data_IF_793309145817
#
_entry.id   IF_793309145817
#
_cell.length_a   1.000
_cell.length_b   1.000
_cell.length_c   1.000
_cell.angle_alpha   90.00
_cell.angle_beta   90.00
_cell.angle_gamma   90.00
#
_symmetry.space_group_name_H-M   'P 1'
#
loop_
_entity.id
_entity.type
_entity.pdbx_description
1 polymer ?
#
# COMPACT_ATOMS: atom_id res chain seq x y z
N UNK A 1 -92.84 -18.64 -18.41
CA UNK A 1 -91.15 -18.99 -18.34
C UNK A 1 -90.72 -19.13 -19.85
N UNK A 2 -90.11 -18.09 -20.37
CA UNK A 2 -89.07 -17.59 -21.49
C UNK A 2 -88.27 -18.55 -21.86
N UNK A 3 -87.86 -18.70 -22.91
CA UNK A 3 -87.47 -21.13 -23.40
C UNK A 3 -85.51 -19.98 -23.52
N UNK A 4 -84.54 -20.82 -23.30
CA UNK A 4 -83.34 -20.87 -23.54
C UNK A 4 -83.35 -20.31 -25.13
N UNK A 5 -84.36 -20.38 -25.84
CA UNK A 5 -84.21 -20.29 -27.32
C UNK A 5 -84.75 -18.68 -27.31
N UNK A 6 -85.53 -18.47 -26.57
CA UNK A 6 -85.80 -16.79 -26.55
C UNK A 6 -84.64 -16.06 -26.02
N UNK A 7 -83.84 -16.45 -24.80
CA UNK A 7 -83.00 -15.54 -24.10
C UNK A 7 -81.64 -15.52 -25.26
N UNK A 8 -81.71 -16.64 -26.25
CA UNK A 8 -80.56 -16.69 -27.11
C UNK A 8 -80.98 -15.78 -28.33
N UNK A 9 -82.35 -16.14 -28.55
CA UNK A 9 -83.15 -14.84 -29.80
C UNK A 9 -82.79 -13.08 -29.70
N UNK A 10 -82.72 -12.91 -28.03
CA UNK A 10 -82.78 -11.47 -27.56
C UNK A 10 -81.54 -11.38 -27.37
N UNK A 11 -80.39 -12.35 -27.42
CA UNK A 11 -78.70 -12.00 -27.35
C UNK A 11 -78.11 -11.45 -28.51
N UNK A 12 -78.75 -12.56 -29.71
CA UNK A 12 -78.51 -11.95 -31.24
C UNK A 12 -79.43 -10.86 -31.38
N UNK A 13 -80.49 -10.46 -30.80
CA UNK A 13 -80.70 -9.23 -31.71
C UNK A 13 -80.12 -7.67 -30.52
N UNK A 14 -79.05 -7.93 -29.92
CA UNK A 14 -78.39 -6.66 -29.10
C UNK A 14 -76.81 -7.08 -29.60
N UNK A 15 -76.38 -7.56 -30.61
CA UNK A 15 -75.23 -7.87 -31.25
C UNK A 15 -74.79 -6.45 -32.02
N UNK A 16 -74.17 -6.10 -31.60
CA UNK A 16 -73.53 -4.46 -32.75
C UNK A 16 -73.74 -5.18 -34.18
N UNK A 17 -74.15 -4.23 -34.94
CA UNK A 17 -74.24 -3.94 -36.72
C UNK A 17 -73.01 -4.09 -37.24
N UNK A 18 -71.89 -4.09 -36.53
CA UNK A 18 -70.82 -3.93 -37.24
C UNK A 18 -69.40 -4.79 -36.86
N UNK A 19 -69.18 -5.81 -37.66
CA UNK A 19 -68.19 -6.35 -37.38
C UNK A 19 -66.92 -5.59 -37.26
N UNK A 20 -65.82 -5.45 -36.76
CA UNK A 20 -64.55 -4.66 -36.64
C UNK A 20 -63.90 -4.58 -37.87
N UNK A 21 -63.97 -3.71 -38.64
CA UNK A 21 -63.18 -3.37 -39.76
C UNK A 21 -61.69 -4.55 -39.75
N UNK A 22 -61.46 -6.06 -40.84
CA UNK A 22 -60.92 -6.32 -40.73
C UNK A 22 -59.67 -6.00 -40.99
N UNK A 23 -59.50 -5.10 -41.33
CA UNK A 23 -57.96 -4.26 -41.50
C UNK A 23 -57.26 -4.29 -39.90
N UNK A 24 -58.30 -3.84 -38.76
CA UNK A 24 -57.92 -4.52 -38.05
C UNK A 24 -57.07 -5.40 -37.54
N UNK A 25 -57.09 -6.50 -37.82
CA UNK A 25 -56.61 -7.37 -37.11
C UNK A 25 -54.70 -7.65 -38.08
N UNK A 26 -54.59 -6.69 -39.38
CA UNK A 26 -53.63 -7.03 -39.77
C UNK A 26 -52.37 -5.65 -39.34
N UNK A 27 -53.54 -4.67 -39.06
CA UNK A 27 -52.78 -3.76 -38.23
C UNK A 27 -52.40 -4.24 -36.98
N UNK A 28 -52.89 -4.94 -35.81
CA UNK A 28 -52.90 -5.04 -34.97
C UNK A 28 -51.39 -6.56 -35.04
N UNK A 29 -51.46 -7.20 -35.95
CA UNK A 29 -51.05 -7.76 -36.04
C UNK A 29 -49.35 -7.46 -36.52
N UNK A 30 -49.34 -6.53 -37.48
CA UNK A 30 -48.24 -5.70 -38.20
C UNK A 30 -47.53 -4.69 -36.65
N UNK A 31 -48.56 -4.31 -36.01
CA UNK A 31 -48.03 -3.50 -34.51
C UNK A 31 -47.00 -4.96 -33.36
N UNK A 32 -48.17 -5.90 -33.32
CA UNK A 32 -47.15 -6.27 -32.90
C UNK A 32 -45.97 -7.29 -33.02
N UNK A 33 -45.94 -7.29 -34.36
CA UNK A 33 -44.45 -7.89 -35.08
C UNK A 33 -43.51 -6.66 -35.19
N UNK A 34 -43.80 -5.66 -35.54
CA UNK A 34 -43.25 -3.97 -34.98
C UNK A 34 -42.41 -3.78 -33.80
N UNK A 35 -43.20 -4.13 -32.57
CA UNK A 35 -43.29 -3.91 -30.91
C UNK A 35 -42.14 -4.74 -30.39
N UNK A 36 -42.47 -6.90 -30.98
CA UNK A 36 -41.36 -7.76 -30.87
C UNK A 36 -39.77 -7.24 -31.61
N UNK A 37 -40.17 -7.12 -32.58
CA UNK A 37 -38.89 -7.00 -33.23
C UNK A 37 -37.76 -5.68 -32.54
N UNK A 38 -38.56 -4.66 -32.38
CA UNK A 38 -37.76 -3.38 -31.68
C UNK A 38 -37.87 -3.74 -30.28
N UNK A 39 -38.43 -4.64 -29.77
CA UNK A 39 -37.71 -4.59 -28.12
C UNK A 39 -36.56 -5.56 -27.85
N UNK A 40 -36.68 -6.82 -29.14
CA UNK A 40 -35.52 -7.44 -29.44
C UNK A 40 -34.11 -7.09 -29.90
N UNK A 41 -34.27 -5.79 -30.61
CA UNK A 41 -33.46 -5.08 -31.02
C UNK A 41 -32.45 -4.46 -30.11
N UNK A 42 -33.45 -4.03 -29.52
CA UNK A 42 -32.66 -2.85 -27.99
C UNK A 42 -32.21 -3.98 -26.95
N UNK A 43 -32.72 -4.86 -26.90
CA UNK A 43 -32.45 -5.54 -25.28
C UNK A 43 -31.07 -6.06 -26.61
N UNK A 44 -30.69 -6.70 -27.40
CA UNK A 44 -29.40 -7.07 -27.85
C UNK A 44 -28.62 -6.14 -27.89
N UNK A 45 -29.01 -5.02 -28.29
CA UNK A 45 -27.53 -3.70 -28.12
C UNK A 45 -27.66 -3.51 -27.20
N UNK A 46 -28.36 -3.35 -26.00
CA UNK A 46 -28.44 -2.98 -24.41
C UNK A 46 -27.05 -4.37 -23.85
N UNK A 47 -27.28 -5.41 -24.58
CA UNK A 47 -26.55 -6.53 -23.83
C UNK A 47 -25.14 -6.79 -24.36
N UNK A 48 -25.19 -6.17 -25.87
CA UNK A 48 -23.78 -6.39 -26.30
C UNK A 48 -23.16 -4.89 -25.88
N UNK A 49 -23.22 -3.64 -25.45
CA UNK A 49 -22.98 -2.78 -25.30
C UNK A 49 -22.85 -3.05 -23.61
N UNK A 50 -23.34 -3.64 -22.72
CA UNK A 50 -22.67 -4.23 -21.43
C UNK A 50 -21.28 -5.01 -21.93
N UNK A 51 -21.67 -6.08 -22.57
CA UNK A 51 -20.49 -6.99 -22.95
C UNK A 51 -19.27 -6.28 -23.66
N UNK A 52 -19.21 -5.27 -24.45
CA UNK A 52 -18.36 -4.38 -24.99
C UNK A 52 -17.61 -4.06 -23.54
N UNK A 53 -18.47 -3.26 -22.52
CA UNK A 53 -17.86 -2.16 -21.72
C UNK A 53 -17.42 -3.05 -20.92
N UNK A 54 -17.86 -4.71 -20.10
CA UNK A 54 -16.95 -5.50 -19.86
C UNK A 54 -16.15 -6.08 -20.44
N UNK A 55 -16.06 -6.23 -21.46
CA UNK A 55 -14.85 -6.50 -22.23
C UNK A 55 -13.73 -5.67 -22.46
N UNK A 56 -13.90 -4.82 -22.87
CA UNK A 56 -13.01 -3.69 -22.79
C UNK A 56 -11.80 -3.08 -21.30
N UNK A 57 -12.88 -3.59 -20.04
CA UNK A 57 -12.02 -3.75 -19.11
C UNK A 57 -11.22 -4.97 -19.04
N UNK A 58 -11.51 -5.91 -19.19
CA UNK A 58 -10.69 -7.11 -19.14
C UNK A 58 -9.66 -7.14 -20.07
N UNK A 59 -9.97 -6.75 -21.51
CA UNK A 59 -9.10 -6.57 -22.54
C UNK A 59 -7.77 -5.93 -22.22
N UNK A 60 -7.78 -4.75 -21.35
CA UNK A 60 -6.90 -4.12 -20.78
C UNK A 60 -5.74 -4.27 -19.53
N UNK A 61 -6.16 -5.33 -19.35
CA UNK A 61 -5.63 -6.02 -17.76
C UNK A 61 -4.42 -7.27 -18.27
N UNK A 62 -4.62 -7.27 -19.63
CA UNK A 62 -3.86 -8.51 -19.99
C UNK A 62 -2.55 -8.10 -21.09
N UNK A 63 -2.12 -7.22 -20.88
CA UNK A 63 -0.94 -7.03 -21.14
C UNK A 63 0.64 -7.60 -20.62
N UNK A 64 0.56 -8.50 -20.35
CA UNK A 64 1.99 -9.37 -20.24
C UNK A 64 2.11 -9.72 -19.00
N UNK A 65 1.28 -9.79 -18.03
CA UNK A 65 1.03 -10.47 -16.66
C UNK A 65 1.33 -11.94 -16.83
N UNK A 66 3.56 -12.35 -17.68
CA UNK A 66 3.62 -13.80 -17.82
C UNK A 66 3.77 -14.45 -16.52
N UNK A 67 3.33 -15.38 -15.82
CA UNK A 67 3.46 -16.51 -14.48
C UNK A 67 5.02 -16.06 -14.43
N UNK A 68 5.32 -15.49 -13.49
CA UNK A 68 6.92 -15.50 -13.04
C UNK A 68 7.07 -17.05 -13.15
N UNK A 69 8.25 -17.73 -14.16
CA UNK A 69 8.83 -19.11 -14.61
C UNK A 69 9.23 -19.28 -13.25
N UNK A 70 8.51 -20.88 -12.85
CA UNK A 70 8.89 -21.15 -11.46
C UNK A 70 10.49 -21.26 -11.61
N UNK A 71 10.44 -20.33 -10.42
CA UNK A 71 12.41 -20.37 -9.92
C UNK A 71 12.60 -19.18 -10.06
N UNK A 72 12.19 -18.48 -10.84
CA UNK A 72 12.82 -16.82 -11.11
C UNK A 72 13.42 -16.09 -9.60
N UNK A 73 14.19 -15.83 -9.82
CA UNK A 73 15.35 -15.55 -8.22
C UNK A 73 14.60 -13.95 -7.54
N UNK A 74 14.21 -14.00 -6.36
CA UNK A 74 13.85 -12.24 -6.02
C UNK A 74 14.64 -11.67 -6.32
N UNK A 75 14.09 -10.21 -6.62
CA UNK A 75 15.18 -9.89 -6.99
C UNK A 75 14.63 -7.90 -6.49
N UNK A 76 15.09 -7.05 -5.98
CA UNK A 76 14.58 -5.74 -5.88
C UNK A 76 14.61 -5.15 -7.26
N UNK A 77 13.37 -4.35 -7.75
CA UNK A 77 13.08 -4.08 -9.12
C UNK A 77 14.22 -2.80 -9.48
N UNK A 78 14.75 -2.67 -11.00
CA UNK A 78 15.22 -1.55 -10.95
C UNK A 78 14.43 -0.24 -11.90
N UNK A 79 13.13 -0.53 -11.47
CA UNK A 79 12.02 0.91 -11.53
C UNK A 79 10.97 0.26 -11.06
N UNK A 80 11.13 1.43 -9.87
CA UNK A 80 9.44 1.82 -9.07
C UNK A 80 8.51 2.20 -9.56
N UNK A 81 7.40 2.29 -9.71
CA UNK A 81 5.76 2.97 -10.63
C UNK A 81 5.32 3.35 -9.74
N UNK A 82 4.70 4.50 -9.95
CA UNK A 82 3.78 5.10 -9.07
C UNK A 82 2.25 4.22 -8.90
N UNK A 83 2.22 3.80 -8.21
CA UNK A 83 1.06 2.37 -7.96
C UNK A 83 -0.61 3.48 -8.69
N UNK A 84 -1.47 2.70 -9.27
CA UNK A 84 -2.24 2.92 -9.45
C UNK A 84 -3.35 3.02 -7.78
N UNK A 85 -4.32 4.46 -7.75
CA UNK A 85 -5.06 4.19 -6.66
C UNK A 85 -6.22 2.79 -6.82
N UNK A 86 -6.27 2.49 -8.40
CA UNK A 86 -7.07 1.43 -8.45
C UNK A 86 -6.51 -0.25 -8.63
N UNK A 87 -5.61 -0.08 -7.98
CA UNK A 87 -4.97 -1.57 -8.10
C UNK A 87 -5.89 -2.65 -7.24
N UNK A 88 -5.72 -3.96 -7.43
CA UNK A 88 -6.59 -5.02 -6.58
C UNK A 88 -6.05 -4.83 -4.92
N UNK A 89 -6.52 -5.46 -4.52
CA UNK A 89 -6.11 -5.81 -2.81
C UNK A 89 -5.21 -7.98 -3.14
N UNK A 90 -4.48 -7.98 -2.06
CA UNK A 90 -4.10 -9.31 -1.58
C UNK A 90 -5.43 -10.24 -1.29
N UNK A 91 -6.68 -9.63 -0.74
CA UNK A 91 -8.35 -10.40 -0.51
C UNK A 91 -8.92 -10.08 -1.42
N UNK A 92 -8.14 -9.98 -2.94
CA UNK A 92 -9.23 -10.33 -4.68
C UNK A 92 -8.33 -11.17 -5.09
N UNK A 93 -6.93 -10.94 -4.94
CA UNK A 93 -6.32 -12.02 -6.05
C UNK A 93 -5.35 -12.69 -5.30
N UNK A 94 -5.30 -12.91 -3.96
CA UNK A 94 -4.44 -13.46 -3.10
C UNK A 94 -2.99 -12.99 -2.87
N UNK A 95 -2.15 -13.40 -2.06
CA UNK A 95 -0.85 -12.91 -1.35
C UNK A 95 0.31 -12.41 -2.93
N UNK A 96 1.05 -11.74 -2.68
CA UNK A 96 1.53 -11.56 -3.87
C UNK A 96 3.12 -12.36 -3.24
N UNK A 97 3.20 -13.16 -2.58
CA UNK A 97 4.85 -13.55 -1.82
C UNK A 97 5.85 -12.59 -1.57
N UNK A 98 6.65 -13.23 -1.39
CA UNK A 98 8.01 -12.01 -1.32
C UNK A 98 8.14 -10.63 -1.89
N UNK A 99 8.24 -9.83 -0.70
CA UNK A 99 7.88 -8.32 -1.20
C UNK A 99 9.70 -7.99 -1.39
N UNK A 100 9.75 -7.06 -2.77
CA UNK A 100 10.71 -6.35 -2.81
C UNK A 100 10.98 -4.66 -2.33
N UNK A 101 9.49 -4.35 -2.49
CA UNK A 101 9.39 -3.39 -2.00
C UNK A 101 7.75 -2.41 -1.00
N UNK A 102 7.70 -2.03 -0.56
CA UNK A 102 6.53 -1.41 -0.09
C UNK A 102 6.47 0.06 -0.14
N UNK A 103 5.02 0.57 -0.85
CA UNK A 103 5.00 1.71 -1.05
C UNK A 103 3.79 2.66 -0.45
N UNK A 104 4.00 3.68 0.49
CA UNK A 104 2.99 4.30 0.35
C UNK A 104 2.13 4.59 -0.52
N UNK A 105 0.55 4.25 -0.45
CA UNK A 105 -0.37 5.16 -1.70
C UNK A 105 -1.46 5.52 -1.03
N UNK A 106 -2.32 5.99 -1.99
CA UNK A 106 -3.99 6.15 -1.72
C UNK A 106 -4.71 5.08 -2.55
N UNK A 107 -5.23 4.22 -1.60
CA UNK A 107 -6.46 3.73 -2.18
C UNK A 107 -7.46 4.11 -2.35
N UNK A 108 -8.25 3.97 -3.82
CA UNK A 108 -9.75 4.39 -4.47
C UNK A 108 -10.52 3.63 -3.72
N UNK A 109 -11.40 4.46 -3.19
CA UNK A 109 -12.38 3.65 -2.69
C UNK A 109 -13.96 4.11 -3.16
N UNK A 110 -15.12 4.08 -2.57
CA UNK A 110 -16.71 4.78 -3.37
C UNK A 110 -17.06 5.88 -3.36
N UNK A 111 -16.09 6.33 -2.01
CA UNK A 111 -16.36 8.00 -1.34
C UNK A 111 -15.63 9.04 -1.34
N UNK A 112 -13.90 7.92 -1.50
CA UNK A 112 -12.96 9.05 -1.17
C UNK A 112 -11.84 7.95 -1.54
N UNK A 113 -10.81 8.95 -1.35
CA UNK A 113 -9.43 7.82 -1.42
C UNK A 113 -8.65 7.78 0.26
N UNK A 114 -8.01 6.14 0.44
CA UNK A 114 -7.88 6.42 1.84
C UNK A 114 -5.96 6.13 1.99
N UNK A 115 -5.24 5.86 2.81
CA UNK A 115 -4.17 5.98 2.93
C UNK A 115 -4.09 4.50 2.78
N UNK A 116 -2.79 3.89 2.16
CA UNK A 116 -2.55 2.36 2.26
C UNK A 116 -1.06 1.98 1.64
N UNK A 117 -0.97 1.08 1.44
CA UNK A 117 -0.03 0.45 1.69
C UNK A 117 0.28 -0.95 0.62
N UNK A 118 1.28 -0.58 -0.75
CA UNK A 118 1.18 -1.36 -1.78
C UNK A 118 2.48 -2.26 -1.95
N UNK A 119 2.21 -3.31 -1.41
CA UNK A 119 3.57 -4.20 -1.89
C UNK A 119 3.89 -4.40 -3.19
N UNK A 120 5.45 -4.31 -3.65
CA UNK A 120 5.93 -5.42 -4.80
C UNK A 120 6.66 -6.78 -4.81
N UNK A 121 5.95 -7.77 -5.81
CA UNK A 121 6.60 -9.00 -5.13
C UNK A 121 7.93 -8.94 -5.92
N UNK A 122 8.65 -9.45 -5.33
CA UNK A 122 10.40 -9.98 -5.45
C UNK A 122 10.24 -10.64 -6.56
N UNK A 123 9.29 -11.36 -6.87
CA UNK A 123 9.33 -12.64 -7.88
C UNK A 123 9.08 -12.54 -9.09
N UNK A 124 7.77 -11.14 -9.15
CA UNK A 124 7.42 -10.88 -10.67
C UNK A 124 7.34 -9.56 -10.98
N UNK A 125 7.28 -8.90 -9.82
CA UNK A 125 7.05 -6.92 -9.64
C UNK A 125 5.63 -6.76 -9.99
N UNK A 126 4.83 -7.89 -9.77
CA UNK A 126 3.26 -7.73 -9.19
C UNK A 126 3.01 -6.07 -8.33
N UNK A 127 2.07 -5.19 -8.42
CA UNK A 127 2.18 -4.50 -7.95
C UNK A 127 0.59 -4.95 -6.85
N UNK A 128 0.37 -4.77 -5.64
CA UNK A 128 -1.50 -4.94 -5.45
C UNK A 128 -1.41 -4.17 -3.72
N UNK A 129 -2.53 -3.46 -3.73
CA UNK A 129 -2.73 -2.82 -2.31
C UNK A 129 -2.35 -4.48 -1.04
N UNK A 130 -1.97 -4.28 0.03
CA UNK A 130 -1.96 -5.48 1.04
C UNK A 130 -3.32 -4.98 1.66
N UNK A 131 -4.01 -6.04 2.19
CA UNK A 131 -5.25 -5.71 2.28
C UNK A 131 -4.95 -6.12 4.59
N UNK A 132 -4.39 -5.66 5.12
CA UNK A 132 -3.76 -5.34 6.31
C UNK A 132 -4.82 -5.36 7.38
N UNK A 133 -5.32 -6.32 8.14
CA UNK A 133 -6.32 -6.62 8.99
C UNK A 133 -6.12 -5.57 10.25
N UNK A 134 -7.41 -4.32 10.41
CA UNK A 134 -7.52 -3.75 11.62
C UNK A 134 -6.11 -2.44 11.18
N UNK A 135 -5.56 -2.24 10.17
CA UNK A 135 -4.67 -1.51 10.08
C UNK A 135 -5.08 0.23 10.84
N UNK A 136 -3.82 0.68 11.78
CA UNK A 136 -4.06 2.17 11.88
C UNK A 136 -3.90 3.24 11.39
N UNK A 137 -2.98 2.58 10.32
CA UNK A 137 -2.67 3.62 8.96
C UNK A 137 -1.12 4.87 9.45
N UNK A 138 -0.65 4.04 10.47
CA UNK A 138 0.62 4.67 11.20
C UNK A 138 1.13 3.45 10.83
N UNK A 139 2.85 3.73 9.98
CA UNK A 139 3.79 3.14 10.14
C UNK A 139 4.12 1.87 9.22
N UNK A 140 4.83 1.56 7.96
CA UNK A 140 4.66 0.05 8.41
C UNK A 140 6.31 -0.43 8.14
N UNK A 141 6.32 -1.51 8.07
CA UNK A 141 7.70 -1.79 8.06
C UNK A 141 7.99 -2.83 7.42
N UNK A 142 9.12 -3.38 6.61
CA UNK A 142 8.88 -4.29 5.29
C UNK A 142 10.16 -5.10 6.32
N UNK A 143 10.18 -6.49 6.26
CA UNK A 143 11.30 -7.39 6.91
C UNK A 143 12.44 -7.24 5.90
N UNK A 144 13.50 -7.64 6.19
CA UNK A 144 14.85 -7.62 5.37
C UNK A 144 14.80 -8.61 3.90
N UNK A 145 13.81 -9.71 4.56
CA UNK A 145 13.66 -10.91 3.59
C UNK A 145 12.34 -10.26 2.66
N UNK A 146 11.40 -9.15 2.98
CA UNK A 146 10.30 -9.55 2.58
C UNK A 146 9.29 -10.49 2.80
N UNK A 147 9.45 -10.88 3.50
CA UNK A 147 8.10 -11.61 4.02
C UNK A 147 7.65 -11.66 5.12
N UNK A 148 7.87 -10.35 6.30
CA UNK A 148 6.69 -9.95 6.56
C UNK A 148 6.34 -8.51 6.82
N UNK A 149 5.70 -7.91 6.73
CA UNK A 149 4.87 -6.82 6.93
C UNK A 149 4.41 -6.42 8.48
N UNK A 150 5.26 -5.60 9.06
CA UNK A 150 4.60 -5.23 10.62
C UNK A 150 4.30 -3.72 10.28
N UNK A 151 3.02 -3.31 11.37
CA UNK A 151 2.10 -2.54 11.36
C UNK A 151 1.55 -2.10 12.82
N UNK A 152 1.24 -1.07 13.02
CA UNK A 152 0.08 -0.79 13.92
C UNK A 152 -1.42 -1.13 13.76
N UNK A 153 -1.64 -1.76 14.79
CA UNK A 153 -3.17 -2.44 14.59
C UNK A 153 -4.24 -0.97 15.52
N UNK A 154 -5.23 -0.78 14.80
CA UNK A 154 -6.67 -0.56 15.94
C UNK A 154 -7.84 -1.23 16.86
N UNK A 155 -8.26 -0.57 17.12
CA UNK A 155 -8.91 -1.37 18.47
C UNK A 155 -9.86 -0.54 19.17
N UNK A 156 -10.23 -1.18 20.43
CA UNK A 156 -10.77 -0.87 21.22
C UNK A 156 -9.93 -0.39 22.26
N UNK A 157 -10.36 0.98 22.99
CA UNK A 157 -9.43 1.78 24.08
C UNK A 157 -10.66 1.27 25.34
N UNK A 158 -9.60 1.87 26.03
CA UNK A 158 -10.85 1.53 27.61
C UNK A 158 -11.60 2.58 28.03
N UNK A 159 -10.90 4.11 27.52
CA UNK A 159 -11.69 5.43 27.47
C UNK A 159 -12.18 5.95 26.27
N UNK A 160 -12.20 6.86 26.05
CA UNK A 160 -11.95 7.67 24.97
C UNK A 160 -10.87 7.93 24.14
N UNK A 161 -10.96 7.48 22.82
CA UNK A 161 -9.92 7.36 22.06
C UNK A 161 -9.01 8.61 21.92
N UNK A 162 -8.22 8.87 21.68
CA UNK A 162 -7.29 9.98 21.36
C UNK A 162 -6.90 9.45 19.74
N UNK A 163 -7.73 10.61 18.55
CA UNK A 163 -7.84 10.24 17.23
C UNK A 163 -7.34 11.42 16.43
N UNK A 164 -6.60 12.93 17.35
CA UNK A 164 -6.72 14.26 17.33
C UNK A 164 -7.81 14.58 16.57
N UNK A 165 -8.74 14.72 16.79
CA UNK A 165 -10.26 14.54 16.09
C UNK A 165 -10.94 14.39 15.19
N UNK A 166 -10.00 13.25 14.92
CA UNK A 166 -10.95 11.94 14.23
C UNK A 166 -10.05 11.60 12.61
N UNK A 167 -8.95 12.20 12.58
CA UNK A 167 -7.37 12.21 11.60
C UNK A 167 -7.01 10.62 11.68
N UNK A 168 -7.24 10.48 12.75
CA UNK A 168 -6.11 8.86 13.11
C UNK A 168 -7.10 7.79 13.58
N UNK A 169 -6.86 6.38 13.21
CA UNK A 169 -7.31 6.16 14.02
C UNK A 169 -6.36 5.97 15.47
N UNK A 170 -7.06 5.10 16.37
CA UNK A 170 -6.34 5.06 17.51
C UNK A 170 -5.32 3.87 17.42
N UNK A 171 -3.96 3.92 17.50
CA UNK A 171 -3.37 2.50 17.82
C UNK A 171 -3.38 1.90 18.88
N UNK A 172 -4.14 0.28 19.06
CA UNK A 172 -3.81 -0.16 20.08
C UNK A 172 -2.93 -1.53 20.16
N UNK A 173 -1.93 -1.49 19.62
CA UNK A 173 -1.35 -2.98 19.50
C UNK A 173 -0.39 -2.97 17.75
N UNK A 174 0.34 -3.84 18.00
CA UNK A 174 1.02 -4.07 17.04
C UNK A 174 0.70 -5.34 15.93
N UNK A 175 1.15 -6.03 14.72
CA UNK A 175 0.41 -6.74 14.20
C UNK A 175 1.44 -7.20 13.08
N UNK A 176 2.17 -8.53 12.44
CA UNK A 176 2.96 -8.70 11.61
C UNK A 176 1.82 -9.49 10.57
N UNK A 177 1.85 -9.35 9.21
CA UNK A 177 1.68 -10.03 8.19
C UNK A 177 2.32 -10.82 7.38
N UNK A 178 2.45 -12.32 7.11
CA UNK A 178 3.08 -12.63 6.28
C UNK A 178 2.45 -12.90 4.94
N UNK A 179 3.30 -12.00 4.10
CA UNK A 179 3.32 -11.50 2.33
C UNK A 179 3.31 -12.67 2.23
N UNK A 180 3.29 -13.92 2.16
CA UNK A 180 3.36 -15.15 1.39
C UNK A 180 2.10 -16.53 1.68
N UNK A 181 1.84 -16.22 2.67
CA UNK A 181 0.61 -16.91 3.59
C UNK A 181 -0.41 -16.35 3.65
N UNK A 182 -0.64 -14.98 3.45
CA UNK A 182 -1.43 -13.99 3.96
C UNK A 182 -1.83 -14.15 5.52
N UNK A 183 -0.92 -14.83 6.71
CA UNK A 183 -1.49 -14.56 7.57
C UNK A 183 -0.90 -13.68 8.42
N UNK A 184 -1.48 -13.09 9.60
CA UNK A 184 -1.27 -12.02 10.81
C UNK A 184 -1.30 -12.62 11.82
N UNK A 185 0.24 -12.70 12.66
CA UNK A 185 0.16 -12.37 14.34
C UNK A 185 -0.56 -11.30 14.57
N UNK A 186 -0.80 -11.24 15.96
CA UNK A 186 -1.14 -9.67 16.42
C UNK A 186 -0.72 -9.76 18.03
N UNK A 187 -0.50 -9.26 18.68
CA UNK A 187 -0.30 -8.31 19.92
C UNK A 187 -0.46 -7.37 20.31
N UNK A 188 -2.17 -7.40 21.20
CA UNK A 188 -3.15 -6.31 21.57
C UNK A 188 -2.20 -5.78 23.12
N UNK A 189 -2.17 -4.64 23.09
CA UNK A 189 -1.78 -3.92 24.10
C UNK A 189 -2.77 -3.30 24.88
N UNK A 190 -3.13 -3.24 26.56
CA UNK A 190 -4.32 -2.51 26.99
C UNK A 190 -3.68 -1.22 27.12
N UNK A 191 -4.70 -0.22 26.56
CA UNK A 191 -4.76 1.29 27.12
C UNK A 191 -5.71 2.02 26.90
N UNK A 192 -5.45 3.17 28.07
CA UNK A 192 -7.01 4.14 28.38
C UNK A 192 -7.24 4.88 27.21
N UNK A 193 -6.52 5.62 26.44
CA UNK A 193 -6.97 6.39 25.29
C UNK A 193 -5.94 5.78 23.72
N UNK A 194 -5.50 4.94 23.58
CA UNK A 194 -4.45 4.94 22.27
C UNK A 194 -3.04 4.62 23.05
N UNK A 195 -2.43 3.87 21.81
CA UNK A 195 -0.77 3.87 22.05
C UNK A 195 0.01 5.25 21.19
N UNK A 196 0.89 6.01 21.38
CA UNK A 196 1.80 6.86 20.76
C UNK A 196 2.97 5.57 19.46
N UNK A 197 2.41 5.44 18.90
CA UNK A 197 3.72 4.73 18.25
C UNK A 197 4.80 5.47 18.11
N UNK A 198 5.74 4.51 18.36
CA UNK A 198 7.40 5.52 18.46
C UNK A 198 8.29 4.46 17.53
N UNK A 199 8.95 3.61 17.57
CA UNK A 199 9.91 2.71 16.94
C UNK A 199 8.96 1.27 16.40
N UNK A 200 9.23 1.12 14.74
CA UNK A 200 9.08 -0.19 14.15
C UNK A 200 9.89 -0.75 12.76
N UNK A 201 10.72 -1.01 13.42
CA UNK A 201 11.69 -1.61 12.45
C UNK A 201 11.91 -2.79 13.08
N UNK A 202 12.51 -3.95 11.79
CA UNK A 202 12.64 -5.15 11.81
C UNK A 202 14.53 -4.89 12.07
N UNK A 203 15.03 -5.86 12.99
CA UNK A 203 16.36 -5.60 13.31
C UNK A 203 16.98 -7.40 11.92
N UNK A 204 16.48 -8.07 12.14
CA UNK A 204 16.81 -9.31 11.06
C UNK A 204 14.84 -9.82 10.37
N UNK A 205 15.40 -10.73 9.99
CA UNK A 205 13.88 -11.03 9.01
C UNK A 205 12.77 -11.74 10.26
N UNK A 206 13.41 -12.26 11.20
CA UNK A 206 12.40 -12.80 12.25
C UNK A 206 11.88 -11.90 13.39
N UNK A 207 13.58 -10.76 13.66
CA UNK A 207 12.88 -10.18 14.94
C UNK A 207 13.10 -8.50 15.05
N UNK A 208 11.58 -8.45 15.80
CA UNK A 208 10.59 -6.86 15.30
C UNK A 208 11.42 -6.20 16.22
N UNK A 209 11.96 -5.03 15.91
CA UNK A 209 11.82 -3.93 17.41
C UNK A 209 11.16 -2.72 17.07
N UNK A 210 10.36 -2.62 18.67
CA UNK A 210 9.05 -1.43 19.03
C UNK A 210 9.07 -1.00 19.91
N UNK A 211 8.79 0.31 20.33
CA UNK A 211 8.52 1.19 20.91
C UNK A 211 7.04 1.45 20.91
N UNK A 212 6.35 2.17 21.84
CA UNK A 212 5.71 2.93 21.90
C UNK A 212 5.03 3.87 23.36
N UNK A 213 4.69 4.75 23.23
CA UNK A 213 3.97 5.44 24.49
C UNK A 213 2.61 5.40 24.72
N UNK A 214 1.85 5.92 25.39
CA UNK A 214 0.68 5.56 25.88
C UNK A 214 -0.03 6.83 25.87
N UNK A 215 -1.23 7.18 25.30
CA UNK A 215 -1.60 9.04 25.16
C UNK A 215 -2.14 9.01 26.74
N UNK A 216 -2.01 10.56 26.44
CA UNK A 216 -2.26 11.01 28.22
C UNK A 216 -3.75 11.22 28.28
N UNK A 217 -4.98 11.13 26.93
CA UNK A 217 -6.23 11.72 27.60
C UNK A 217 -6.54 11.51 26.09
N UNK A 218 -7.69 11.43 25.89
CA UNK A 218 -8.89 10.82 25.02
C UNK A 218 -9.47 12.54 24.31
N UNK A 219 -10.34 12.27 23.39
CA UNK A 219 -11.21 13.48 22.79
C UNK A 219 -12.05 14.24 23.24
N UNK A 220 -12.55 13.46 24.43
CA UNK A 220 -12.87 14.89 25.32
C UNK A 220 -12.40 15.57 26.11
N UNK A 221 -10.64 15.61 26.26
CA UNK A 221 -10.10 16.32 27.27
C UNK A 221 -9.86 18.21 26.09
N UNK A 222 -9.41 18.79 26.57
CA UNK A 222 -9.80 20.36 25.91
C UNK A 222 -7.95 20.08 24.88
N UNK A 223 -8.33 20.25 23.77
CA UNK A 223 -7.25 20.44 22.50
C UNK A 223 -6.22 20.42 23.25
N UNK A 224 -5.76 21.65 24.12
CA UNK A 224 -4.29 21.99 24.80
C UNK A 224 -3.76 20.91 24.95
N UNK A 225 -4.49 19.94 25.64
CA UNK A 225 -4.00 18.79 26.22
C UNK A 225 -3.76 17.15 25.54
N UNK A 226 -4.31 17.81 24.21
CA UNK A 226 -4.07 16.51 23.67
C UNK A 226 -2.35 16.22 22.92
N UNK A 227 -2.38 15.49 22.54
CA UNK A 227 -1.12 14.85 21.68
C UNK A 227 -0.07 14.84 22.39
N UNK A 228 -0.45 14.19 23.82
CA UNK A 228 0.97 13.76 24.64
C UNK A 228 0.64 13.05 24.93
N UNK A 229 1.95 12.02 25.23
CA UNK A 229 2.30 10.68 25.73
C UNK A 229 3.24 10.50 26.71
N UNK A 230 2.53 9.33 27.50
CA UNK A 230 3.67 8.87 28.32
C UNK A 230 4.90 8.52 27.40
N UNK A 231 6.43 8.24 27.82
CA UNK A 231 7.30 8.12 27.38
C UNK A 231 7.38 6.81 26.75
N UNK A 232 8.09 5.69 25.98
CA UNK A 232 8.30 4.48 26.20
C UNK A 232 8.78 4.30 27.27
N UNK A 233 8.60 2.66 27.83
CA UNK A 233 9.12 2.00 28.76
C UNK A 233 10.91 1.67 28.44
N UNK A 234 10.84 1.48 27.16
CA UNK A 234 12.40 1.69 26.05
C UNK A 234 11.83 0.97 24.90
N UNK A 235 12.99 0.44 24.43
CA UNK A 235 12.46 -0.46 22.74
C UNK A 235 12.29 -1.95 23.58
N UNK A 236 11.69 -2.39 22.51
CA UNK A 236 10.87 -4.01 23.09
C UNK A 236 11.20 -4.67 21.41
N UNK A 237 11.95 -6.00 21.88
CA UNK A 237 12.06 -7.14 20.56
C UNK A 237 10.98 -7.52 20.28
N UNK A 238 10.14 -8.09 19.82
CA UNK A 238 8.90 -9.61 19.19
C UNK A 238 9.69 -10.24 17.90
N UNK A 239 9.16 -11.82 18.45
CA UNK A 239 9.70 -12.30 17.53
C UNK A 239 8.31 -13.18 17.04
N UNK A 240 7.32 -12.83 16.14
CA UNK A 240 6.78 -12.97 15.87
C UNK A 240 6.19 -14.66 15.66
N UNK A 241 6.78 -15.06 15.23
CA UNK A 241 6.70 -17.04 14.76
C UNK A 241 6.93 -17.77 16.45
N UNK A 242 7.20 -17.05 17.38
CA UNK A 242 7.41 -17.61 18.82
C UNK A 242 6.07 -17.15 20.12
N UNK A 243 5.68 -18.09 20.29
CA UNK A 243 4.17 -17.81 21.11
C UNK A 243 4.96 -17.16 22.59
N UNK A 244 5.31 -16.07 22.27
CA UNK A 244 5.70 -15.30 23.53
C UNK A 244 5.52 -13.50 22.69
N UNK A 245 5.25 -13.04 24.28
CA UNK A 245 5.13 -11.08 24.23
C UNK A 245 5.94 -10.67 23.90
N UNK A 246 6.17 -9.37 23.11
CA UNK A 246 7.76 -8.48 23.10
C UNK A 246 8.24 -8.17 24.56
N UNK A 247 8.86 -8.67 24.11
CA UNK A 247 10.30 -8.19 25.92
C UNK A 247 10.87 -7.14 25.74
N UNK A 248 10.89 -6.15 26.88
CA UNK A 248 11.56 -5.19 26.77
C UNK A 248 13.41 -5.55 26.89
N UNK A 249 14.03 -4.73 25.84
CA UNK A 249 15.33 -4.79 25.81
C UNK A 249 16.33 -4.32 26.61
N UNK A 250 17.73 -4.88 26.58
CA UNK A 250 18.66 -4.47 27.59
C UNK A 250 18.95 -3.38 27.46
N UNK A 251 18.89 -2.40 26.58
CA UNK A 251 18.85 -0.97 25.65
C UNK A 251 17.65 0.05 27.09
N UNK A 252 18.43 1.52 26.95
CA UNK A 252 17.72 2.22 27.23
C UNK A 252 17.00 3.05 26.00
N UNK A 253 15.86 3.53 26.66
CA UNK A 253 15.10 4.12 25.41
C UNK A 253 15.94 5.15 24.78
N UNK A 254 15.27 5.02 23.10
CA UNK A 254 16.34 5.91 22.29
C UNK A 254 15.35 5.09 21.19
N UNK A 255 15.86 6.59 20.14
CA UNK A 255 15.63 6.36 18.98
C UNK A 255 16.70 5.36 17.70
N UNK A 256 15.79 4.93 17.74
CA UNK A 256 16.22 3.41 16.27
C UNK A 256 16.60 4.71 15.35
N UNK A 257 17.82 4.64 14.77
CA UNK A 257 18.55 5.60 13.58
C UNK A 257 18.73 4.20 12.22
N UNK A 258 19.04 3.34 12.31
CA UNK A 258 19.09 2.49 10.98
C UNK A 258 19.32 1.13 11.99
N UNK A 259 19.06 -0.23 10.67
CA UNK A 259 19.38 -1.49 10.97
C UNK A 259 19.84 -1.98 9.97
N UNK A 260 21.03 -2.82 10.06
CA UNK A 260 21.60 -3.70 9.29
C UNK A 260 20.29 -4.86 8.60
N UNK A 261 19.65 -5.02 8.82
CA UNK A 261 18.71 -6.24 8.67
C UNK A 261 19.25 -7.52 9.22
N UNK A 262 20.60 -7.68 9.97
CA UNK A 262 21.04 -8.73 10.30
C UNK A 262 21.11 -8.69 11.94
N UNK A 263 20.50 -8.09 12.60
CA UNK A 263 20.72 -8.17 14.25
C UNK A 263 21.09 -7.39 15.09
N UNK A 264 21.81 -5.94 13.73
CA UNK A 264 22.68 -4.93 14.79
C UNK A 264 21.58 -3.43 13.88
N UNK A 265 21.75 -2.86 15.39
CA UNK A 265 20.83 -1.26 15.36
C UNK A 265 21.63 -0.29 15.80
N UNK A 266 21.77 0.62 14.83
CA UNK A 266 22.35 2.00 15.69
C UNK A 266 21.02 2.90 16.47
N UNK A 267 21.21 2.84 17.80
CA UNK A 267 20.36 3.91 17.97
C UNK A 267 20.85 4.97 19.25
N UNK A 268 19.83 6.01 18.93
CA UNK A 268 20.59 7.40 19.02
C UNK A 268 19.99 7.62 20.70
N UNK A 269 20.63 7.54 21.85
CA UNK A 269 20.14 7.97 22.69
C UNK A 269 20.46 9.35 23.42
N UNK A 270 19.76 9.68 24.84
CA UNK A 270 19.65 11.15 25.40
C UNK A 270 21.52 11.92 25.13
N UNK A 271 22.47 10.93 25.65
CA UNK A 271 23.42 10.95 25.62
C UNK A 271 25.03 10.89 24.97
N UNK A 272 24.13 10.20 23.89
CA UNK A 272 25.19 9.57 22.50
C UNK A 272 24.20 8.99 21.57
N UNK A 273 25.05 7.93 20.92
CA UNK A 273 24.78 6.80 20.22
C UNK A 273 25.40 5.60 20.63
N UNK A 274 24.72 4.63 20.51
CA UNK A 274 24.90 3.15 20.96
C UNK A 274 24.94 2.39 19.47
N UNK A 275 26.00 1.40 19.52
CA UNK A 275 25.20 -0.09 18.40
C UNK A 275 24.79 -1.12 19.02
N UNK A 276 23.45 -1.59 19.46
CA UNK A 276 23.28 -2.83 19.66
C UNK A 276 23.09 -3.94 18.78
N UNK A 277 23.53 -4.94 19.37
CA UNK A 277 23.33 -6.35 18.77
C UNK A 277 22.13 -7.39 19.20
N UNK A 278 21.02 -7.38 18.35
CA UNK A 278 19.78 -7.68 19.04
C UNK A 278 19.72 -9.07 19.38
N UNK A 279 20.71 -10.07 18.86
CA UNK A 279 20.66 -11.61 19.28
C UNK A 279 21.80 -11.88 20.62
N UNK A 280 22.97 -11.18 21.14
CA UNK A 280 24.02 -11.59 22.00
C UNK A 280 22.88 -10.39 23.17
N UNK A 281 22.41 -9.41 22.58
CA UNK A 281 22.28 -8.08 23.49
C UNK A 281 23.68 -7.40 24.25
N UNK A 282 24.17 -7.36 23.02
CA UNK A 282 25.63 -6.31 23.44
C UNK A 282 25.22 -5.02 23.20
N UNK A 283 25.46 -4.18 23.67
CA UNK A 283 25.73 -2.73 23.63
C UNK A 283 26.74 -2.12 23.81
N UNK A 284 27.37 -1.11 22.54
CA UNK A 284 28.88 -1.00 22.48
C UNK A 284 27.97 0.91 22.23
N UNK A 285 28.79 1.38 23.34
CA UNK A 285 28.79 2.84 22.70
C UNK A 285 30.06 3.55 22.18
N UNK A 286 28.92 4.31 20.91
CA UNK A 286 30.06 5.25 20.14
C UNK A 286 30.49 6.56 20.38
N UNK A 287 31.42 6.77 20.10
CA UNK A 287 32.13 7.86 20.77
C UNK A 287 31.44 9.30 18.89
N UNK A 288 30.65 8.92 18.74
CA UNK A 288 29.67 9.82 17.66
C UNK A 288 29.55 11.07 18.28
N UNK A 289 29.15 12.27 17.60
CA UNK A 289 28.36 13.27 18.64
C UNK A 289 27.22 13.22 18.59
N UNK A 290 26.53 13.69 19.24
CA UNK A 290 24.92 13.22 19.74
C UNK A 290 23.88 13.17 19.01
N UNK A 291 24.07 14.11 17.45
CA UNK A 291 23.61 13.42 16.54
C UNK A 291 24.29 13.61 15.66
N UNK A 292 23.57 12.33 14.46
CA UNK A 292 24.12 12.28 12.87
C UNK A 292 23.06 13.00 12.75
N UNK A 293 22.88 14.31 11.91
CA UNK A 293 22.05 15.01 11.28
C UNK A 293 21.25 14.42 9.86
N UNK A 294 20.86 13.16 9.65
CA UNK A 294 20.27 13.10 8.65
C UNK A 294 19.31 11.58 9.09
N UNK A 295 17.69 11.68 9.03
CA UNK A 295 17.01 10.88 9.15
C UNK A 295 17.43 9.60 8.41
N UNK A 296 18.44 9.19 7.68
CA UNK A 296 18.38 7.80 6.93
C UNK A 296 20.08 7.89 6.95
N UNK A 297 20.62 7.12 7.91
CA UNK A 297 21.77 6.60 7.79
C UNK A 297 21.81 4.64 7.77
N UNK A 298 22.82 4.38 6.68
CA UNK A 298 23.07 2.76 6.49
C UNK A 298 23.63 2.13 7.07
N UNK A 299 23.48 0.95 7.96
CA UNK A 299 24.91 0.34 8.83
C UNK A 299 25.19 -0.94 7.94
N UNK A 300 26.52 -1.14 7.79
CA UNK A 300 26.59 -2.24 7.45
C UNK A 300 27.27 -4.06 7.23
N UNK A 301 26.63 -4.58 6.85
CA UNK A 301 26.52 -6.11 7.25
C UNK A 301 27.22 -6.18 8.64
N UNK A 302 28.03 -5.37 8.84
CA UNK A 302 29.11 -6.10 9.96
C UNK A 302 28.42 -5.67 10.99
N UNK A 303 28.35 -4.47 11.05
CA UNK A 303 27.61 -3.54 12.24
C UNK A 303 29.06 -2.71 12.19
N UNK A 304 29.98 -2.52 11.72
CA UNK A 304 31.19 -1.81 11.95
C UNK A 304 31.27 -0.44 11.44
N UNK A 305 30.50 -0.30 10.76
CA UNK A 305 30.98 1.01 9.24
C UNK A 305 29.21 1.06 9.48
N UNK A 306 28.84 2.71 9.58
CA UNK A 306 27.85 3.36 9.27
C UNK A 306 27.98 4.83 7.62
N UNK A 307 27.10 4.74 7.03
CA UNK A 307 27.16 5.37 5.74
C UNK A 307 26.67 6.82 6.05
N UNK A 308 26.32 7.75 6.05
CA UNK A 308 25.25 8.68 6.60
C UNK A 308 25.63 10.07 5.74
N UNK A 309 24.21 10.65 5.09
CA UNK A 309 24.21 12.13 4.56
C UNK A 309 25.49 13.32 5.87
N UNK A 310 26.34 13.79 5.44
CA UNK A 310 27.03 14.77 5.77
C UNK A 310 26.83 16.20 5.28
N UNK A 311 26.39 17.38 6.03
CA UNK A 311 26.34 18.81 5.39
C UNK A 311 25.39 19.70 5.75
N UNK A 312 25.14 21.09 5.36
CA UNK A 312 24.34 21.76 5.58
C UNK A 312 24.62 23.22 4.49
N UNK A 313 23.81 23.24 3.59
CA UNK A 313 22.19 22.24 3.64
C UNK A 313 22.11 21.50 2.48
N UNK A 314 21.38 20.80 2.37
CA UNK A 314 20.90 19.73 1.49
C UNK A 314 21.38 20.54 -0.04
N UNK A 315 22.05 19.40 -1.16
CA UNK A 315 21.94 18.11 -0.64
C UNK A 315 22.78 17.97 0.30
N UNK A 316 23.66 16.59 0.88
CA UNK A 316 24.69 16.70 1.52
C UNK A 316 25.88 15.53 1.04
N UNK A 317 27.06 15.79 1.69
CA UNK A 317 27.79 14.66 0.82
C UNK A 317 28.04 12.92 1.37
N UNK A 318 28.27 12.02 0.93
CA UNK A 318 28.04 11.42 1.83
C UNK A 318 29.63 11.09 2.68
N UNK A 319 29.53 10.63 3.95
CA UNK A 319 30.36 9.94 4.84
C UNK A 319 30.33 8.51 5.15
N UNK A 320 30.79 8.37 5.37
CA UNK A 320 31.67 6.79 6.12
C UNK A 320 32.21 6.89 7.32
N UNK A 321 31.64 5.99 8.46
CA UNK A 321 32.90 6.42 10.07
C UNK A 321 32.63 5.18 9.93
N UNK A 322 33.91 4.49 10.73
CA UNK A 322 34.08 2.74 11.54
C UNK A 322 33.49 3.06 13.05
N UNK A 323 32.69 2.09 13.41
CA UNK A 323 32.13 2.29 14.90
C UNK A 323 33.11 1.48 15.49
N UNK A 324 33.85 2.12 16.39
CA UNK A 324 34.92 1.09 16.71
C UNK A 324 34.29 2.15 18.20
N UNK A 325 35.36 0.92 18.80
CA UNK A 325 34.56 0.38 20.91
C UNK A 325 35.08 2.26 21.33
N UNK A 326 34.46 2.21 22.47
CA UNK A 326 34.44 3.87 23.39
C UNK A 326 36.13 4.30 23.59
N UNK A 327 36.90 3.77 23.66
CA UNK A 327 38.21 3.96 23.38
C UNK A 327 38.83 4.49 22.49
N UNK A 328 38.09 4.29 21.19
CA UNK A 328 38.54 4.36 19.98
C UNK A 328 38.05 6.08 19.44
N UNK A 329 38.61 6.43 18.96
CA UNK A 329 38.21 8.15 18.19
C UNK A 329 37.29 7.24 16.76
N UNK A 330 36.09 7.65 15.97
CA UNK A 330 35.39 7.31 15.13
C UNK A 330 36.40 8.37 14.36
N UNK A 331 36.43 7.94 13.47
CA UNK A 331 36.71 8.97 11.95
C UNK A 331 35.77 8.70 10.82
N UNK A 332 35.60 9.40 10.84
CA UNK A 332 35.08 9.73 9.22
C UNK A 332 35.75 10.25 7.87
N UNK A 333 34.95 9.48 6.83
CA UNK A 333 35.80 9.74 5.72
C UNK A 333 34.57 10.64 4.66
N UNK A 334 34.71 11.05 3.88
CA UNK A 334 33.83 11.65 3.14
C UNK A 334 33.92 10.72 1.78
N UNK A 335 32.76 10.27 0.93
CA UNK A 335 33.15 9.86 -0.01
C UNK A 335 33.17 11.07 -1.02
N UNK A 336 34.31 11.09 -2.11
CA UNK A 336 33.96 12.57 -2.69
C UNK A 336 33.27 12.47 -4.06
N UNK A 337 32.78 13.90 -4.23
CA UNK A 337 32.09 13.84 -5.45
C UNK A 337 30.54 13.47 -5.33
N UNK A 338 30.19 12.75 -4.17
CA UNK A 338 28.80 12.16 -3.85
C UNK A 338 27.93 12.98 -3.10
N UNK A 339 27.03 13.14 -4.30
CA UNK A 339 25.94 14.33 -3.26
C UNK A 339 24.44 13.17 -2.94
N UNK A 340 23.70 13.40 -2.02
CA UNK A 340 22.68 12.35 -1.48
C UNK A 340 21.52 14.14 -0.71
N UNK A 341 20.71 12.64 -0.47
CA UNK A 341 19.51 13.35 0.46
C UNK A 341 19.65 12.36 1.46
N UNK A 342 19.80 10.98 1.19
CA UNK A 342 20.08 9.70 2.32
C UNK A 342 20.63 8.25 1.82
N UNK A 343 21.38 8.03 2.24
CA UNK A 343 21.64 6.93 2.48
C UNK A 343 21.25 5.70 3.11
N UNK A 344 20.37 4.38 2.16
CA UNK A 344 19.28 3.49 2.34
C UNK A 344 20.35 2.52 2.80
N UNK A 345 21.12 1.91 2.17
CA UNK A 345 21.66 0.66 2.99
C UNK A 345 23.20 0.63 2.24
N UNK A 346 23.66 -0.65 2.95
CA UNK A 346 25.00 -1.06 2.17
C UNK A 346 24.97 -2.26 1.08
N UNK A 347 24.88 -1.84 -0.35
CA UNK A 347 24.92 -3.08 -1.36
C UNK A 347 25.86 -4.32 -0.86
N UNK A 348 27.19 -4.09 -0.82
CA UNK A 348 28.23 -4.43 -0.34
C UNK A 348 29.49 -3.95 0.53
N UNK A 349 30.76 -4.35 0.40
CA UNK A 349 31.76 -3.86 1.14
C UNK A 349 32.31 -2.60 0.61
N UNK A 350 32.02 -2.33 -0.33
CA UNK A 350 32.47 -1.25 -1.05
C UNK A 350 31.17 0.21 -1.58
N UNK A 351 30.20 -0.87 -1.87
CA UNK A 351 29.07 -0.05 -2.36
C UNK A 351 27.86 0.76 -1.47
N UNK A 352 27.22 1.80 -1.29
CA UNK A 352 25.89 2.28 -0.71
C UNK A 352 25.13 2.32 -1.49
N UNK A 353 23.92 2.19 -1.47
CA UNK A 353 22.76 2.67 -1.94
C UNK A 353 22.33 4.32 -1.38
N UNK A 354 21.97 4.94 -2.39
CA UNK A 354 21.59 6.31 -1.57
C UNK A 354 20.66 7.26 -2.68
N UNK A 355 20.21 7.83 -2.24
CA UNK A 355 19.15 8.30 -3.18
C UNK A 355 20.04 9.96 -3.68
N UNK A 356 19.80 9.95 -5.28
CA UNK A 356 20.66 11.00 -5.55
C UNK A 356 19.94 12.52 -5.86
N UNK A 357 20.81 13.37 -5.64
CA UNK A 357 20.05 14.90 -5.34
C UNK A 357 20.38 15.66 -7.03
N UNK A 358 19.41 15.53 -7.72
CA UNK A 358 19.96 16.24 -9.22
C UNK A 358 18.29 17.54 -9.14
N UNK A 359 19.10 18.84 -9.18
CA UNK A 359 18.27 19.93 -8.71
C UNK A 359 17.53 20.30 -10.11
N UNK A 360 18.19 20.47 -11.18
CA UNK A 360 17.76 20.62 -12.64
C UNK A 360 16.94 19.45 -13.30
N UNK A 361 16.95 18.46 -12.39
CA UNK A 361 15.64 16.83 -12.87
C UNK A 361 14.82 16.92 -12.27
N UNK A 362 13.43 16.51 -12.10
CA UNK A 362 12.19 16.60 -11.63
C UNK A 362 12.12 15.46 -11.51
N UNK A 363 13.32 14.49 -10.74
CA UNK A 363 13.45 13.20 -10.62
C UNK A 363 14.52 12.47 -9.92
N UNK A 364 13.98 11.77 -9.38
CA UNK A 364 14.75 11.06 -7.99
C UNK A 364 15.04 9.52 -8.45
N UNK A 365 16.28 9.13 -8.53
CA UNK A 365 16.67 7.98 -8.58
C UNK A 365 17.72 7.54 -7.40
N UNK A 366 17.88 6.49 -7.56
CA UNK A 366 18.40 5.65 -6.31
C UNK A 366 19.97 4.87 -6.88
N UNK A 367 20.93 5.14 -6.60
CA UNK A 367 21.92 5.29 -7.30
C UNK A 367 22.90 3.80 -6.18
N UNK A 368 23.37 3.38 -6.56
CA UNK A 368 24.63 2.68 -6.46
C UNK A 368 26.26 3.87 -6.05
N UNK A 369 26.81 3.89 -5.00
CA UNK A 369 27.63 4.66 -5.22
C UNK A 369 29.02 3.73 -4.31
N UNK A 370 30.27 4.03 -5.01
CA UNK A 370 31.42 3.31 -4.71
C UNK A 370 31.67 4.27 -2.91
N UNK A 371 31.88 4.03 -1.98
CA UNK A 371 32.53 4.46 -1.16
C UNK A 371 33.90 4.82 -0.99
N UNK A 372 35.19 4.59 -1.99
CA UNK A 372 36.34 4.89 -2.20
C UNK A 372 36.49 6.06 -2.92
N UNK A 373 36.21 5.77 -4.37
CA UNK A 373 35.61 7.02 -5.32
C UNK A 373 35.11 7.84 -5.77
N UNK A 374 33.76 7.33 -5.16
CA UNK A 374 32.92 8.17 -5.47
C UNK A 374 31.95 7.99 -6.56
N UNK A 375 32.29 6.79 -7.23
CA UNK A 375 31.70 6.72 -8.61
C UNK A 375 30.20 6.17 -8.43
N UNK A 376 29.30 7.16 -9.32
CA UNK A 376 28.02 6.09 -9.08
C UNK A 376 27.63 5.89 -10.46
N UNK A 377 26.48 5.03 -10.27
CA UNK A 377 25.66 4.28 -11.05
C UNK A 377 23.87 4.43 -10.63
N UNK A 378 22.63 4.51 -11.88
CA UNK A 378 21.50 4.61 -11.69
C UNK A 378 21.61 2.77 -11.36
N UNK A 379 20.59 2.67 -10.60
CA UNK A 379 20.00 1.39 -10.17
C UNK A 379 18.19 0.98 -9.89
N UNK A 380 18.47 2.23 -9.69
CA UNK A 380 16.72 1.94 -9.40
C UNK A 380 15.81 3.59 -9.66
N UNK A 381 15.31 3.38 -11.11
CA UNK A 381 14.15 4.37 -11.11
C UNK A 381 13.25 4.91 -10.57
N UNK A 382 13.16 5.78 -10.13
CA UNK A 382 11.74 6.37 -9.04
C UNK A 382 10.91 7.40 -9.73
N UNK A 383 9.70 7.40 -9.31
CA UNK A 383 8.32 7.91 -9.58
C UNK A 383 8.58 9.28 -9.57
N UNK A 384 8.41 10.18 -10.32
CA UNK A 384 8.79 11.37 -9.95
C UNK A 384 9.83 12.27 -9.33
N UNK A 385 9.90 13.44 -8.88
CA UNK A 385 10.67 14.01 -8.33
C UNK A 385 9.98 14.00 -6.43
N UNK A 386 10.74 13.56 -5.76
CA UNK A 386 10.61 14.01 -4.01
C UNK A 386 11.91 12.40 -3.33
N UNK A 387 11.77 12.50 -2.50
CA UNK A 387 12.47 11.23 -1.62
C UNK A 387 12.06 10.44 -1.41
N UNK A 388 12.73 9.16 -1.71
CA UNK A 388 12.07 7.54 -1.66
C UNK A 388 11.08 7.42 -0.22
N UNK A 389 10.15 7.29 0.14
CA UNK A 389 8.89 7.08 1.37
C UNK A 389 8.90 5.87 1.26
N UNK A 390 9.74 4.82 0.33
CA UNK A 390 9.19 3.51 0.52
C UNK A 390 10.01 2.43 1.58
N UNK A 391 9.60 1.48 1.62
CA UNK A 391 10.79 0.82 2.09
C UNK A 391 11.31 -0.27 1.26
N UNK A 392 12.29 -0.94 1.20
CA UNK A 392 12.97 -1.83 0.52
C UNK A 392 13.16 -3.13 1.16
N UNK A 393 13.80 -4.64 0.56
CA UNK A 393 13.54 -5.65 1.27
C UNK A 393 15.36 -6.04 1.22
N UNK A 394 15.72 -5.15 2.25
CA UNK A 394 16.86 -4.85 2.30
C UNK A 394 18.11 -6.54 2.04
N UNK A 395 17.80 -7.47 2.05
CA UNK A 395 17.81 -8.58 1.99
C UNK A 395 18.32 -8.92 0.71
N UNK A 396 17.63 -8.37 -0.01
CA UNK A 396 17.81 -8.62 -1.60
C UNK A 396 18.38 -7.98 -2.11
N UNK A 397 19.03 -6.85 -1.56
CA UNK A 397 20.49 -6.09 -2.46
C UNK A 397 21.37 -6.87 -2.80
N UNK A 398 21.97 -7.88 -2.09
CA UNK A 398 22.40 -9.14 -2.42
C UNK A 398 22.53 -9.47 -4.49
N UNK A 399 21.29 -9.61 -4.82
CA UNK A 399 20.81 -10.10 -5.70
C UNK A 399 20.96 -8.72 -6.95
N UNK A 400 21.23 -9.16 -8.03
CA UNK A 400 21.30 -8.23 -9.25
C UNK A 400 19.64 -7.70 -9.62
N UNK A 401 19.41 -6.46 -9.25
CA UNK A 401 18.44 -5.64 -10.05
C UNK A 401 17.43 -6.00 -11.10
N UNK A 402 16.38 -6.46 -11.31
CA UNK A 402 15.19 -7.06 -12.13
C UNK A 402 14.72 -6.29 -12.95
N UNK A 403 14.46 -5.76 -13.96
CA UNK A 403 13.25 -5.69 -15.25
C UNK A 403 12.27 -6.03 -14.89
N UNK A 404 11.10 -5.42 -14.41
CA UNK A 404 9.81 -5.80 -14.49
C UNK A 404 8.70 -4.60 -15.58
N UNK A 405 8.00 -5.30 -15.87
CA UNK A 405 6.90 -4.47 -16.51
C UNK A 405 6.07 -3.32 -15.38
N UNK A 406 5.72 -2.32 -16.48
CA UNK A 406 5.29 -1.03 -15.50
C UNK A 406 3.64 -2.32 -15.13
N UNK A 407 3.25 -1.56 -13.70
CA UNK A 407 2.19 -1.96 -13.18
C UNK A 407 0.47 -1.60 -13.90
N UNK A 408 -0.10 -2.61 -14.04
CA UNK A 408 -1.52 -2.15 -14.48
C UNK A 408 -2.36 -0.57 -14.13
N UNK A 409 -2.82 0.23 -14.86
CA UNK A 409 -3.57 0.59 -14.80
C UNK A 409 -4.94 0.98 -14.79
N UNK A 410 -5.71 0.34 -13.44
CA UNK A 410 -6.71 -0.40 -13.49
C UNK A 410 -7.75 1.34 -13.81
N UNK A 411 -8.79 1.18 -14.65
CA UNK A 411 -9.85 2.65 -14.37
C UNK A 411 -10.56 2.87 -13.53
N UNK A 412 -10.86 3.98 -12.80
CA UNK A 412 -11.57 4.24 -11.77
C UNK A 412 -13.41 3.24 -11.87
N UNK A 413 -13.71 2.63 -10.84
CA UNK A 413 -14.80 1.60 -10.80
C UNK A 413 -16.25 2.60 -11.23
N UNK A 414 -15.98 3.75 -10.59
CA UNK A 414 -16.97 4.80 -10.21
C UNK A 414 -17.44 5.80 -12.03
N UNK A 415 -16.46 5.60 -12.74
CA UNK A 415 -16.43 5.73 -13.94
C UNK A 415 -17.28 4.82 -14.73
N UNK A 416 -16.68 3.43 -14.71
CA UNK A 416 -17.30 2.76 -14.91
C UNK A 416 -18.62 2.20 -14.87
N UNK A 417 -19.49 2.09 -13.82
CA UNK A 417 -20.85 2.40 -13.17
C UNK A 417 -22.08 3.23 -13.49
N UNK A 418 -20.97 4.67 -14.03
CA UNK A 418 -21.46 6.00 -14.52
C UNK A 418 -21.96 5.94 -16.18
N UNK A 419 -20.52 5.18 -16.73
CA UNK A 419 -20.96 5.10 -18.26
C UNK A 419 -21.92 3.75 -18.12
N UNK A 420 -21.89 3.07 -17.27
CA UNK A 420 -23.00 1.83 -17.53
C UNK A 420 -24.23 2.02 -17.17
N UNK A 421 -24.85 3.11 -16.32
CA UNK A 421 -26.29 3.69 -15.97
C UNK A 421 -26.16 4.69 -17.13
N UNK A 422 -25.64 5.30 -17.34
CA UNK A 422 -25.95 6.65 -18.64
C UNK A 422 -26.43 6.06 -19.98
N UNK A 423 -25.78 4.95 -20.02
CA UNK A 423 -25.88 3.77 -21.35
C UNK A 423 -27.31 3.60 -21.34
N UNK A 424 -27.54 2.67 -19.81
CA UNK A 424 -28.80 2.54 -19.68
C UNK A 424 -30.29 3.15 -19.29
N UNK A 425 -29.50 4.64 -19.33
CA UNK A 425 -30.62 5.29 -19.00
C UNK A 425 -30.97 6.07 -20.49
N UNK A 426 -29.71 6.29 -21.72
CA UNK A 426 -29.93 6.99 -22.76
C UNK A 426 -31.13 5.45 -23.97
N UNK A 427 -30.55 4.15 -23.54
CA UNK A 427 -31.46 2.75 -24.03
C UNK A 427 -33.10 2.90 -23.39
N UNK A 428 -33.04 3.70 -22.14
CA UNK A 428 -34.27 3.61 -21.50
C UNK A 428 -35.40 4.87 -21.97
N UNK A 429 -34.59 5.81 -22.63
CA UNK A 429 -35.25 6.95 -23.24
C UNK A 429 -35.60 6.93 -24.81
N UNK A 430 -34.46 6.30 -25.28
CA UNK A 430 -34.77 5.47 -26.55
C UNK A 430 -36.01 4.73 -26.61
N UNK A 431 -36.07 3.81 -25.75
CA UNK A 431 -37.47 2.74 -25.53
C UNK A 431 -38.79 3.89 -25.36
N UNK A 432 -38.68 4.74 -24.77
CA UNK A 432 -39.69 5.45 -24.14
C UNK A 432 -40.42 6.21 -25.08
N UNK A 433 -39.36 6.94 -25.73
CA UNK A 433 -39.57 7.54 -27.36
C UNK A 433 -39.84 6.70 -28.25
N UNK A 434 -39.26 5.59 -28.82
CA UNK A 434 -39.98 4.66 -29.58
C UNK A 434 -41.18 4.75 -29.16
N UNK A 435 -41.77 3.85 -28.36
CA UNK A 435 -42.86 3.74 -27.71
C UNK A 435 -43.77 4.88 -27.69
N UNK A 436 -43.84 5.69 -27.63
CA UNK A 436 -44.50 6.84 -27.64
C UNK A 436 -44.34 7.06 -29.29
N UNK A 437 -43.83 7.62 -29.99
CA UNK A 437 -44.17 7.42 -31.06
C UNK A 437 -44.85 6.11 -32.06
N UNK A 438 -44.87 5.14 -31.28
CA UNK A 438 -45.56 3.74 -31.91
C UNK A 438 -46.72 3.79 -31.21
N UNK A 439 -47.55 5.17 -30.06
CA UNK A 439 -48.74 5.12 -29.78
C UNK A 439 -49.45 5.61 -30.29
N UNK A 440 -50.67 5.38 -31.43
CA UNK A 440 -51.62 6.06 -31.54
C UNK A 440 -52.32 7.40 -31.19
#
# INVERSE_FOLDING_TARGET
MSTLHDRLADLAQDAPPALPDPGLWDVARGYHRRRRLGTAVVVGATVLALALIGGLGWVRADDGIEPAAPGARPALPDTIWEPSRWLPGTDDEGPLGQLAALLPAERGGWTGAEEAVVGVSAATGEYRFLDLPDDARRDHALSPDGVHVAYWVTGATQGTPQTAGGQYLPATGVAVHDTVTGATVRHDVSTEHGLAPDELIWSDSDTLVLSYGQEYVGDDAPARKQGGSTPSDGLMTWEPDVEEEPTLANVEAGAVETSNGRGALLVQLDDGMVRWDVETGAVTRLPLPGRLMAEVAALDRTGQRAAYPRGNPSPNGISVVRLVGPQETAESSPVPGADTFAVLAWLDAQHVLAERYAPDELHTDLQRVDVTTGESETVVDLPGPGNFRGELAVGLLDEPFASHPAPPRPLDPRLLVGLSAGLVLIVGVALRRWRSRVRP
#
